data_IF_427685195972
#
_entry.id   IF_427685195972
#
_cell.length_a   1.000
_cell.length_b   1.000
_cell.length_c   1.000
_cell.angle_alpha   90.00
_cell.angle_beta   90.00
_cell.angle_gamma   90.00
#
_symmetry.space_group_name_H-M   'P 1'
#
loop_
_entity.id
_entity.type
_entity.pdbx_description
1 polymer ?
#
# COMPACT_ATOMS: atom_id res chain seq x y z
N UNK A 1 -21.61 3.30 -38.89
CA UNK A 1 -21.84 2.64 -37.35
C UNK A 1 -20.36 2.11 -37.74
N UNK A 2 -19.46 2.62 -36.94
CA UNK A 2 -18.99 2.57 -35.39
C UNK A 2 -18.77 0.80 -35.25
N UNK A 3 -17.26 0.50 -34.63
CA UNK A 3 -16.86 1.30 -33.50
C UNK A 3 -15.42 0.98 -33.80
N UNK A 4 -14.34 2.12 -34.05
CA UNK A 4 -12.71 1.56 -33.66
C UNK A 4 -12.33 1.05 -32.49
N UNK A 5 -11.96 0.05 -32.29
CA UNK A 5 -11.05 -0.59 -31.03
C UNK A 5 -9.29 -0.44 -31.47
N UNK A 6 -9.30 1.46 -30.82
CA UNK A 6 -7.87 1.26 -30.67
C UNK A 6 -7.38 1.17 -29.57
N UNK A 7 -7.20 -0.16 -29.20
CA UNK A 7 -5.93 -0.86 -27.80
C UNK A 7 -5.09 0.21 -27.79
N UNK A 8 -5.38 1.04 -26.92
CA UNK A 8 -3.94 1.64 -26.57
C UNK A 8 -3.33 1.36 -25.37
N UNK A 9 -2.21 0.77 -26.24
CA UNK A 9 -1.31 -0.37 -24.99
C UNK A 9 -0.38 1.31 -24.34
N UNK A 10 -1.27 1.56 -22.97
CA UNK A 10 -0.65 2.63 -22.58
C UNK A 10 1.05 2.02 -21.83
N UNK A 11 1.90 2.95 -21.90
CA UNK A 11 3.57 2.53 -21.26
C UNK A 11 3.22 2.23 -19.91
N UNK A 12 3.55 0.52 -19.90
CA UNK A 12 3.72 -0.10 -18.29
C UNK A 12 5.03 0.14 -18.06
N UNK A 13 4.87 1.65 -17.41
CA UNK A 13 6.42 1.81 -17.00
C UNK A 13 6.63 1.29 -15.49
N UNK A 14 7.07 0.07 -15.66
CA UNK A 14 7.56 -0.66 -14.58
C UNK A 14 7.00 -0.86 -13.28
N UNK A 15 5.39 -0.90 -13.62
CA UNK A 15 4.65 -1.58 -12.31
C UNK A 15 4.94 -2.83 -11.98
N UNK A 16 5.23 -3.32 -10.27
CA UNK A 16 4.98 -4.39 -9.90
C UNK A 16 3.47 -4.51 -9.16
N UNK A 17 2.44 -5.52 -10.15
CA UNK A 17 1.33 -5.85 -9.79
C UNK A 17 1.19 -7.46 -9.11
N UNK A 18 0.69 -7.31 -7.87
CA UNK A 18 0.60 -8.15 -7.10
C UNK A 18 -0.85 -8.89 -6.77
N UNK A 19 -1.62 -10.00 -6.89
CA UNK A 19 -2.97 -10.49 -6.68
C UNK A 19 -3.04 -10.27 -5.11
N UNK A 20 -2.19 -10.64 -4.54
CA UNK A 20 -2.03 -10.36 -2.81
C UNK A 20 -0.52 -9.86 -2.68
N UNK A 21 -0.67 -9.21 -1.38
CA UNK A 21 0.60 -8.71 -1.13
C UNK A 21 1.40 -9.63 -0.44
N UNK A 22 2.07 -9.33 -0.23
CA UNK A 22 3.79 -10.42 0.62
C UNK A 22 3.11 -10.51 2.33
N UNK A 23 2.42 -10.82 2.92
CA UNK A 23 1.92 -10.53 4.33
C UNK A 23 2.91 -11.15 5.33
N UNK A 24 3.85 -10.63 6.56
CA UNK A 24 4.17 -11.76 7.25
C UNK A 24 3.33 -12.66 7.97
N UNK A 25 3.74 -13.69 8.47
CA UNK A 25 3.29 -14.50 8.93
C UNK A 25 2.60 -15.09 10.23
N UNK A 26 4.10 -14.78 10.65
CA UNK A 26 3.84 -15.05 12.43
C UNK A 26 4.25 -13.65 12.94
N UNK A 27 3.32 -13.36 14.22
CA UNK A 27 3.38 -12.21 15.27
C UNK A 27 4.32 -12.26 15.96
N UNK A 28 5.46 -11.36 15.97
CA UNK A 28 6.66 -10.94 16.84
C UNK A 28 6.64 -9.78 17.77
N UNK A 29 6.46 -10.09 19.20
CA UNK A 29 6.52 -8.74 19.98
C UNK A 29 7.55 -7.53 19.77
N UNK A 30 8.72 -8.23 19.56
CA UNK A 30 9.71 -7.18 19.46
C UNK A 30 9.67 -6.47 18.06
N UNK A 31 9.63 -7.15 16.71
CA UNK A 31 9.50 -6.88 15.23
C UNK A 31 7.94 -6.36 14.81
N UNK A 32 7.15 -6.24 15.56
CA UNK A 32 5.53 -5.70 15.72
C UNK A 32 5.46 -5.59 14.09
N UNK A 33 5.35 -6.95 13.34
CA UNK A 33 4.22 -7.11 12.12
C UNK A 33 3.24 -6.43 12.13
N UNK A 34 3.05 -6.03 10.84
CA UNK A 34 1.23 -5.46 11.06
C UNK A 34 1.25 -4.90 9.37
N UNK A 35 -0.30 -5.02 9.35
CA UNK A 35 -0.96 -4.81 8.07
C UNK A 35 -1.77 -3.63 8.38
N UNK A 36 -2.45 -2.70 7.46
CA UNK A 36 -3.16 -1.12 7.46
C UNK A 36 -3.51 -0.96 6.42
N UNK A 37 -4.47 0.09 6.65
CA UNK A 37 -4.85 0.59 5.81
C UNK A 37 -4.64 2.28 5.92
N UNK A 38 -3.70 2.62 4.93
CA UNK A 38 -3.57 3.89 4.46
C UNK A 38 -4.40 5.22 4.74
N UNK A 39 -4.66 6.18 5.35
CA UNK A 39 -5.67 7.06 4.90
C UNK A 39 -4.89 8.41 5.25
N UNK A 40 -4.86 9.07 3.73
CA UNK A 40 -4.22 10.87 4.04
C UNK A 40 -5.38 11.54 4.23
N UNK A 41 -4.69 11.72 5.20
CA UNK A 41 -6.48 13.21 5.12
C UNK A 41 -6.24 14.25 4.62
N UNK A 42 -7.32 14.76 3.75
CA UNK A 42 -6.62 15.55 2.57
C UNK A 42 -6.66 17.52 3.24
N UNK A 43 -7.03 17.49 4.26
CA UNK A 43 -6.90 18.56 5.13
C UNK A 43 -5.89 18.86 5.99
N UNK A 44 -5.46 17.63 6.37
CA UNK A 44 -3.88 18.12 7.45
C UNK A 44 -2.56 17.54 6.41
N UNK A 45 -2.77 16.73 5.54
CA UNK A 45 -2.12 15.69 4.64
C UNK A 45 -1.53 14.39 6.13
N UNK A 46 -2.69 14.73 6.96
CA UNK A 46 -2.00 13.33 7.89
C UNK A 46 -2.30 12.47 7.04
N UNK A 47 -1.43 11.26 8.00
CA UNK A 47 -1.55 9.65 7.67
C UNK A 47 -2.58 9.00 8.44
N UNK A 48 -3.30 8.29 8.55
CA UNK A 48 -4.07 7.61 9.64
C UNK A 48 -4.28 6.44 9.17
N UNK A 49 -3.46 5.57 10.22
CA UNK A 49 -3.43 3.93 10.01
C UNK A 49 -5.05 3.17 10.81
N UNK A 50 -5.45 2.46 10.05
CA UNK A 50 -6.86 1.58 10.09
C UNK A 50 -5.89 -0.22 10.24
N UNK A 51 -5.55 -0.40 11.45
CA UNK A 51 -4.74 -1.66 11.68
C UNK A 51 -5.94 -2.58 11.64
N UNK A 52 -5.25 -3.58 10.63
CA UNK A 52 -6.19 -5.26 9.75
C UNK A 52 -5.65 -6.01 10.78
N UNK A 53 -4.67 -6.20 11.03
CA UNK A 53 -3.95 -7.09 11.55
C UNK A 53 -3.88 -7.01 13.20
N UNK A 54 -3.88 -8.12 13.94
CA UNK A 54 -3.40 -8.41 15.45
C UNK A 54 -3.04 -9.85 15.21
N UNK A 55 -2.54 -9.99 16.72
CA UNK A 55 -1.42 -10.95 17.63
C UNK A 55 -2.97 -12.43 17.05
N UNK A 56 -2.54 -13.15 16.78
CA UNK A 56 -3.29 -14.77 16.70
C UNK A 56 -3.44 -15.77 17.53
N UNK A 57 -4.05 -17.21 17.22
CA UNK A 57 -3.29 -18.64 18.11
C UNK A 57 -1.93 -19.03 18.01
N UNK A 58 -1.41 -19.22 18.91
CA UNK A 58 -0.09 -19.98 18.80
C UNK A 58 -0.49 -21.36 17.86
N UNK A 59 0.90 -21.42 17.12
CA UNK A 59 0.83 -22.60 16.33
C UNK A 59 2.09 -22.98 16.23
N UNK A 60 2.24 -24.19 16.90
CA UNK A 60 4.32 -24.56 17.03
C UNK A 60 4.89 -23.71 17.79
N UNK A 61 4.58 -23.30 18.81
CA UNK A 61 5.70 -22.65 19.46
C UNK A 61 6.08 -20.85 18.51
N UNK A 62 5.05 -20.64 17.95
CA UNK A 62 4.77 -19.31 17.33
C UNK A 62 3.53 -18.52 17.19
N UNK A 63 3.46 -17.38 17.46
CA UNK A 63 2.18 -16.71 17.68
C UNK A 63 2.15 -16.51 15.63
N UNK A 64 0.51 -16.40 15.06
CA UNK A 64 0.10 -16.12 14.14
C UNK A 64 0.26 -14.61 14.07
N UNK A 65 0.29 -13.81 12.92
CA UNK A 65 -0.19 -12.74 12.23
C UNK A 65 -1.81 -13.05 12.15
N UNK A 66 -2.55 -12.55 12.88
CA UNK A 66 -4.19 -12.75 12.17
C UNK A 66 -4.97 -11.46 11.19
N UNK A 67 -4.79 -11.41 9.95
CA UNK A 67 -5.19 -10.63 9.38
C UNK A 67 -6.91 -10.18 8.83
N UNK A 68 -7.35 -9.75 8.80
CA UNK A 68 -9.15 -9.39 8.07
C UNK A 68 -9.12 -9.52 6.33
N UNK A 69 -9.93 -10.11 6.16
CA UNK A 69 -9.66 -9.72 5.08
C UNK A 69 -9.87 -8.34 4.02
N UNK A 70 -9.11 -8.44 3.12
CA UNK A 70 -8.98 -6.91 2.57
C UNK A 70 -8.90 -7.24 1.10
N UNK A 71 -10.22 -7.59 0.43
CA UNK A 71 -10.42 -8.33 -1.16
C UNK A 71 -11.49 -7.22 -1.23
N UNK A 72 -12.67 -6.49 -0.29
CA UNK A 72 -13.19 -6.19 -0.54
C UNK A 72 -12.72 -4.62 -0.62
N UNK A 73 -11.76 -3.58 -0.20
CA UNK A 73 -11.53 -2.63 -0.08
C UNK A 73 -11.71 -2.04 -1.88
N UNK A 74 -11.77 -0.45 -1.34
CA UNK A 74 -12.10 0.85 -2.82
C UNK A 74 -10.60 0.58 -3.47
N UNK A 75 -10.95 0.39 -4.79
CA UNK A 75 -9.79 1.09 -5.22
C UNK A 75 -9.54 1.97 -5.31
N UNK A 76 -7.93 2.59 -4.94
CA UNK A 76 -6.99 3.64 -4.68
C UNK A 76 -6.60 3.45 -3.41
N UNK A 77 -7.17 2.71 -2.55
CA UNK A 77 -6.95 2.36 -1.04
C UNK A 77 -5.65 1.96 -0.88
N UNK A 78 -4.53 2.56 0.19
CA UNK A 78 -3.36 2.45 0.29
C UNK A 78 -3.58 1.40 1.70
N UNK A 79 -2.44 0.30 1.14
CA UNK A 79 -2.16 -0.96 2.77
C UNK A 79 -0.56 -0.61 2.56
N UNK A 80 -0.52 -0.61 3.67
CA UNK A 80 1.09 -0.66 4.42
C UNK A 80 1.08 -1.36 4.84
N UNK A 81 2.36 -2.68 4.31
CA UNK A 81 2.32 -4.23 5.14
C UNK A 81 4.07 -3.94 5.71
N UNK A 82 4.18 -3.81 6.98
CA UNK A 82 5.05 -3.34 7.80
C UNK A 82 5.91 -4.84 8.04
N UNK A 83 6.92 -5.22 7.74
CA UNK A 83 7.90 -6.50 8.15
C UNK A 83 8.30 -7.00 9.68
N UNK A 84 8.73 -5.49 10.29
CA UNK A 84 9.50 -5.22 11.07
C UNK A 84 9.49 -3.44 11.44
N UNK A 85 10.08 -3.45 13.00
CA UNK A 85 10.28 -1.83 13.15
C UNK A 85 11.29 -1.06 12.05
N UNK A 86 11.85 -1.77 10.83
CA UNK A 86 12.42 -1.22 10.08
C UNK A 86 12.51 -0.60 8.63
N UNK A 87 11.09 -1.80 8.20
CA UNK A 87 11.18 -2.40 6.94
C UNK A 87 9.58 -2.34 6.78
N UNK A 88 8.69 -1.85 5.72
CA UNK A 88 7.80 -1.63 5.84
C UNK A 88 7.77 -1.27 3.94
N UNK A 89 6.15 -2.11 3.21
CA UNK A 89 5.74 -1.50 1.62
C UNK A 89 4.67 -0.95 1.90
N UNK A 90 4.59 -0.25 0.85
CA UNK A 90 3.24 0.59 0.35
C UNK A 90 2.63 -0.08 -0.55
N UNK A 91 1.33 -0.60 -0.76
CA UNK A 91 0.66 -0.76 -2.15
C UNK A 91 -0.95 0.14 -2.27
N UNK A 92 -1.10 0.19 -3.20
CA UNK A 92 -2.26 0.73 -3.80
C UNK A 92 -3.25 0.17 -4.35
N UNK A 93 -4.44 -0.65 -4.28
CA UNK A 93 -5.23 -1.58 -5.19
C UNK A 93 -5.40 -0.66 -6.20
N UNK A 94 -5.69 -1.11 -7.37
CA UNK A 94 -5.87 -0.98 -8.91
C UNK A 94 -7.11 -2.02 -9.06
N UNK A 95 -8.11 -1.46 -10.28
CA UNK A 95 -8.87 -2.37 -10.94
C UNK A 95 -7.76 -2.42 -12.68
N UNK A 96 -7.33 -3.81 -12.84
CA UNK A 96 -6.87 -4.19 -13.95
C UNK A 96 -7.68 -4.99 -14.76
N UNK A 97 -8.85 -4.03 -15.77
CA UNK A 97 -9.41 -4.98 -16.79
C UNK A 97 -10.66 -5.48 -15.43
N UNK A 98 -11.42 -4.66 -14.61
CA UNK A 98 -12.31 -5.13 -13.48
C UNK A 98 -11.73 -6.65 -12.55
N UNK A 99 -10.39 -6.16 -12.46
CA UNK A 99 -10.14 -7.11 -11.43
C UNK A 99 -9.09 -6.66 -10.55
N UNK A 100 -9.21 -6.38 -8.94
CA UNK A 100 -7.94 -6.10 -8.09
C UNK A 100 -7.01 -6.90 -7.88
N UNK A 101 -6.22 -5.61 -8.33
CA UNK A 101 -5.00 -6.13 -8.18
C UNK A 101 -4.29 -4.77 -6.91
N UNK A 102 -2.66 -5.26 -6.55
CA UNK A 102 -2.14 -4.24 -5.52
C UNK A 102 -0.52 -3.95 -6.40
N UNK A 103 -0.75 -2.80 -6.84
CA UNK A 103 0.47 -2.36 -7.54
C UNK A 103 1.21 -1.61 -6.00
N UNK A 104 2.40 -2.15 -6.34
CA UNK A 104 3.92 -2.01 -5.33
C UNK A 104 3.99 -0.41 -5.40
N UNK A 105 3.71 0.81 -4.37
CA UNK A 105 4.36 1.49 -4.89
C UNK A 105 5.64 1.75 -4.16
N UNK A 106 6.11 1.46 -3.13
CA UNK A 106 7.52 1.37 -2.68
C UNK A 106 8.01 1.01 -1.14
N UNK A 107 9.05 0.94 -0.90
CA UNK A 107 9.61 -0.02 0.60
C UNK A 107 10.37 1.42 1.32
N UNK A 108 9.67 1.14 2.35
CA UNK A 108 10.67 2.02 3.33
C UNK A 108 12.27 1.12 3.92
N UNK A 109 12.96 1.54 4.22
CA UNK A 109 14.59 0.59 5.01
C UNK A 109 14.93 1.78 5.64
N UNK A 110 14.82 1.33 6.93
CA UNK A 110 15.92 2.04 8.23
C UNK A 110 15.11 3.29 8.75
N UNK A 111 13.73 2.68 8.95
CA UNK A 111 13.21 3.36 10.65
C UNK A 111 14.38 3.40 11.52
N UNK A 112 14.74 4.03 12.83
CA UNK A 112 15.40 4.08 13.82
C UNK A 112 14.71 3.36 14.78
N UNK A 113 13.45 3.73 15.00
CA UNK A 113 12.71 3.17 16.03
C UNK A 113 10.89 2.80 15.89
N UNK A 114 10.02 2.38 16.08
CA UNK A 114 8.90 1.67 16.38
C UNK A 114 7.65 2.97 16.93
N UNK A 115 8.18 3.95 17.86
CA UNK A 115 7.63 4.77 18.11
C UNK A 115 8.20 6.33 17.85
N UNK A 116 9.02 6.27 17.07
CA UNK A 116 9.34 7.89 16.93
C UNK A 116 8.85 8.14 15.45
N UNK A 117 9.24 6.79 14.41
CA UNK A 117 8.65 6.81 13.25
C UNK A 117 7.55 6.12 12.35
N UNK A 118 6.48 7.19 12.39
CA UNK A 118 5.63 6.76 11.30
C UNK A 118 6.91 6.50 10.13
N UNK A 119 6.36 5.80 8.95
CA UNK A 119 6.45 6.07 7.40
C UNK A 119 5.73 7.36 7.08
N UNK A 120 6.38 8.27 6.56
CA UNK A 120 5.97 9.57 5.54
C UNK A 120 5.61 8.83 4.50
N UNK A 121 4.30 8.17 4.01
CA UNK A 121 4.38 7.90 2.72
C UNK A 121 3.89 8.77 1.40
N UNK A 122 3.37 10.32 2.06
CA UNK A 122 3.24 11.25 1.09
C UNK A 122 4.89 11.85 0.42
N UNK A 123 5.53 12.03 1.42
CA UNK A 123 6.82 12.24 0.66
C UNK A 123 7.26 11.18 -0.31
N UNK A 124 7.20 10.04 -0.66
CA UNK A 124 7.38 8.90 -1.73
C UNK A 124 6.64 9.39 -2.26
N UNK A 125 4.74 9.66 -1.98
CA UNK A 125 3.65 9.28 -3.62
C UNK A 125 4.26 10.91 -4.37
N UNK A 126 4.70 11.87 -3.46
CA UNK A 126 4.59 13.32 -4.20
C UNK A 126 5.86 13.13 -4.95
N UNK A 127 6.98 12.15 -4.44
CA UNK A 127 8.22 11.96 -5.56
C UNK A 127 7.84 11.31 -6.42
N UNK A 128 7.35 10.20 -6.56
CA UNK A 128 6.62 9.06 -7.79
C UNK A 128 5.32 10.13 -8.50
N UNK A 129 4.37 11.11 -7.73
CA UNK A 129 3.75 11.54 -8.33
C UNK A 129 4.29 12.93 -9.15
N UNK A 130 5.37 12.98 -9.48
CA UNK A 130 5.44 14.13 -10.86
C UNK A 130 4.65 14.43 -11.67
N UNK A 131 3.09 14.99 -11.12
CA UNK A 131 2.67 15.26 -12.18
C UNK A 131 2.61 15.40 -13.40
N UNK A 132 2.35 14.87 -14.66
CA UNK A 132 2.21 15.11 -15.89
C UNK A 132 1.21 16.05 -16.16
N UNK A 133 1.31 16.72 -16.18
CA UNK A 133 0.20 18.07 -16.34
C UNK A 133 -0.12 19.11 -15.44
N UNK A 134 0.73 20.10 -14.88
CA UNK A 134 0.34 21.55 -14.67
C UNK A 134 0.22 22.01 -16.20
N UNK A 135 -1.33 20.97 -17.07
CA UNK A 135 -1.95 22.25 -18.16
C UNK A 135 -2.93 22.83 -16.89
N UNK A 136 -3.03 23.71 -16.27
CA UNK A 136 -3.92 24.34 -16.05
C UNK A 136 -3.32 25.58 -17.06
N UNK A 137 -4.66 25.48 -18.17
CA UNK A 137 -4.76 26.10 -19.10
C UNK A 137 -5.30 28.22 -18.47
N UNK A 138 -4.69 28.72 -18.58
CA UNK A 138 -4.94 29.82 -18.20
C UNK A 138 -5.84 30.51 -19.40
N UNK A 139 -6.57 30.63 -19.79
CA UNK A 139 -7.36 31.22 -20.75
C UNK A 139 -7.89 32.27 -19.24
#
# INVERSE_FOLDING_TARGET
MQVEATAGMESIKNCILVRRPSIPRYWDPISRPHVAVVVLEPDTGKESRYYLSQAGPEENGRILLDVAEFSDLPEGTLLEVRYSSIKANLYQLELVSGMPCWRWIGRCRGLSDFESEEVDWDYLLCSQYVFPDAVYAMN
#
